data_IF_292159709290
#
_entry.id   IF_292159709290
#
_cell.length_a   1.000
_cell.length_b   1.000
_cell.length_c   1.000
_cell.angle_alpha   90.00
_cell.angle_beta   90.00
_cell.angle_gamma   90.00
#
_symmetry.space_group_name_H-M   'P 1'
#
loop_
_entity.id
_entity.type
_entity.pdbx_description
1 polymer ?
#
# COMPACT_ATOMS: atom_id res chain seq x y z
N UNK A 1 -6.58 -10.88 -10.77
CA UNK A 1 -5.99 -9.35 -10.03
C UNK A 1 -6.66 -9.33 -8.76
N UNK A 2 -5.36 -9.18 -8.05
CA UNK A 2 -5.73 -8.74 -6.35
C UNK A 2 -6.08 -7.68 -6.11
N UNK A 3 -6.97 -7.43 -5.12
CA UNK A 3 -6.93 -5.99 -4.51
C UNK A 3 -7.18 -6.08 -3.06
N UNK A 4 -6.85 -4.76 -2.67
CA UNK A 4 -6.83 -4.16 -0.98
C UNK A 4 -6.87 -2.88 -0.89
N UNK A 5 -8.21 -2.84 0.43
CA UNK A 5 -8.31 -1.85 0.83
C UNK A 5 -7.22 -0.93 1.22
N UNK A 6 -7.68 0.66 0.72
CA UNK A 6 -6.46 1.82 1.49
C UNK A 6 -6.71 1.42 3.12
N UNK A 7 -5.84 1.91 4.14
CA UNK A 7 -6.11 1.71 5.45
C UNK A 7 -6.39 3.24 5.96
N UNK A 8 -6.55 4.10 4.96
CA UNK A 8 -6.71 5.40 5.52
C UNK A 8 -7.91 5.83 4.51
N UNK A 9 -8.44 5.35 3.42
CA UNK A 9 -9.74 5.80 3.06
C UNK A 9 -10.47 4.41 2.61
N UNK A 10 -11.28 4.54 1.55
CA UNK A 10 -12.12 3.61 1.04
C UNK A 10 -11.55 3.06 0.11
N UNK A 11 -10.39 3.54 -0.85
CA UNK A 11 -10.19 3.27 -2.34
C UNK A 11 -9.38 2.05 -2.20
N UNK A 12 -9.92 1.32 -3.20
CA UNK A 12 -9.30 0.01 -3.49
C UNK A 12 -8.13 0.29 -4.36
N UNK A 13 -6.91 -0.53 -4.09
CA UNK A 13 -5.90 -0.56 -4.87
C UNK A 13 -5.24 -1.72 -5.19
N UNK A 14 -5.46 -2.43 -6.70
CA UNK A 14 -5.75 -3.50 -7.20
C UNK A 14 -4.14 -3.38 -8.05
N UNK A 15 -3.74 -5.04 -8.41
CA UNK A 15 -2.68 -4.97 -8.85
C UNK A 15 -2.59 -6.99 -9.41
N UNK A 16 -2.39 -7.31 -10.44
CA UNK A 16 -1.86 -8.63 -11.03
C UNK A 16 -0.70 -9.04 -9.77
N UNK A 17 0.03 -9.03 -9.60
CA UNK A 17 1.64 -9.19 -8.62
C UNK A 17 1.40 -8.01 -7.35
N UNK A 18 2.38 -9.02 -6.21
CA UNK A 18 2.60 -7.92 -5.22
C UNK A 18 3.61 -6.75 -6.14
N UNK A 19 4.13 -6.87 -6.79
CA UNK A 19 5.30 -5.78 -7.39
C UNK A 19 4.25 -4.42 -8.23
N UNK A 20 2.75 -5.13 -8.71
CA UNK A 20 2.44 -4.22 -9.61
C UNK A 20 1.54 -3.45 -8.17
N UNK A 21 0.89 -4.32 -7.21
CA UNK A 21 0.15 -3.30 -6.24
C UNK A 21 1.03 -2.57 -5.85
N UNK A 22 2.19 -2.51 -5.26
CA UNK A 22 3.05 -2.04 -5.05
C UNK A 22 3.07 -0.72 -5.43
N UNK A 23 3.02 -0.66 -6.91
CA UNK A 23 3.17 0.56 -7.88
C UNK A 23 1.90 1.13 -7.87
N UNK A 24 0.99 0.88 -7.29
CA UNK A 24 -0.26 1.62 -7.32
C UNK A 24 -0.76 2.14 -5.77
N UNK A 25 -0.45 1.23 -5.03
CA UNK A 25 -0.11 2.18 -3.65
C UNK A 25 1.16 3.00 -3.89
N UNK A 26 1.86 3.21 -4.00
CA UNK A 26 2.89 4.00 -3.89
C UNK A 26 2.17 5.20 -4.32
N UNK A 27 1.88 4.97 -5.63
CA UNK A 27 0.89 6.23 -6.40
C UNK A 27 -0.11 6.94 -5.91
N UNK A 28 -1.17 6.20 -4.89
CA UNK A 28 -1.97 6.52 -4.26
C UNK A 28 -1.40 7.27 -3.25
N UNK A 29 -0.45 6.51 -2.39
CA UNK A 29 0.10 7.56 -1.12
C UNK A 29 0.63 8.61 -1.27
N UNK A 30 1.39 8.42 -2.39
CA UNK A 30 2.00 9.99 -3.18
C UNK A 30 1.00 10.90 -3.50
N UNK A 31 0.08 10.69 -3.51
CA UNK A 31 -0.80 11.94 -4.20
C UNK A 31 -2.41 12.46 -3.10
N UNK A 32 -2.74 10.78 -2.58
CA UNK A 32 -3.76 11.05 -1.77
C UNK A 32 -3.39 11.62 -0.30
N UNK A 33 -1.90 10.35 -0.08
CA UNK A 33 -2.21 10.52 2.10
C UNK A 33 -0.34 11.04 1.51
N UNK A 34 -0.18 12.03 0.51
CA UNK A 34 1.69 12.18 0.65
C UNK A 34 1.84 12.72 2.24
N UNK A 35 1.18 13.54 2.89
CA UNK A 35 1.67 13.69 4.24
C UNK A 35 1.67 12.75 5.16
N UNK A 36 1.10 11.67 4.88
CA UNK A 36 1.20 10.58 5.76
C UNK A 36 2.65 9.66 5.67
N UNK A 37 2.53 9.50 4.17
CA UNK A 37 3.77 9.13 3.70
C UNK A 37 5.08 9.71 4.09
N UNK A 38 5.09 11.18 4.31
CA UNK A 38 6.40 11.91 4.28
C UNK A 38 6.61 11.99 5.84
N UNK A 39 5.47 11.50 6.98
CA UNK A 39 5.60 11.47 8.91
C UNK A 39 5.68 10.22 9.38
N UNK A 40 6.14 8.88 8.01
CA UNK A 40 6.46 7.57 8.55
C UNK A 40 7.84 7.60 8.05
N UNK A 41 8.56 6.81 9.31
CA UNK A 41 9.42 6.55 9.02
C UNK A 41 10.26 5.13 8.39
N UNK A 42 11.55 5.03 7.68
CA UNK A 42 11.73 4.57 6.76
C UNK A 42 11.39 2.48 7.79
N UNK A 43 11.83 2.88 8.93
CA UNK A 43 11.59 1.39 9.72
C UNK A 43 9.74 1.19 9.53
N UNK A 44 8.88 1.96 9.85
CA UNK A 44 7.67 2.25 9.81
C UNK A 44 7.46 1.41 8.48
N UNK A 45 7.71 2.54 7.02
CA UNK A 45 7.44 2.03 6.41
C UNK A 45 8.34 0.37 6.16
N UNK A 46 8.89 -0.21 6.27
CA UNK A 46 9.31 -1.58 5.82
C UNK A 46 8.31 -2.67 6.36
N UNK A 47 7.91 -1.87 7.56
CA UNK A 47 6.91 -2.87 8.43
C UNK A 47 5.42 -2.90 7.31
N UNK A 48 5.03 -2.19 7.15
CA UNK A 48 4.10 -1.85 6.14
C UNK A 48 4.31 -2.47 5.28
N UNK A 49 5.26 -2.53 4.55
CA UNK A 49 5.49 -3.29 3.08
C UNK A 49 4.97 -4.65 3.42
N UNK A 50 6.00 -5.18 4.64
CA UNK A 50 5.61 -6.54 5.08
C UNK A 50 4.32 -7.09 5.48
N UNK A 51 3.34 -6.52 6.16
CA UNK A 51 2.23 -6.49 6.40
C UNK A 51 1.63 -6.52 5.48
N UNK A 52 1.55 -5.90 4.83
CA UNK A 52 0.99 -5.40 3.16
C UNK A 52 1.00 -6.89 2.81
N UNK A 53 2.51 -7.06 2.13
CA UNK A 53 2.46 -8.22 1.48
C UNK A 53 1.49 -9.43 1.67
N UNK A 54 1.98 -9.80 3.31
CA UNK A 54 0.69 -10.79 3.67
C UNK A 54 -0.62 -10.91 3.78
N UNK A 55 -1.27 -9.66 3.96
CA UNK A 55 -2.22 -9.78 3.30
C UNK A 55 -2.94 -9.53 1.86
N UNK A 56 -1.72 -9.33 0.48
CA UNK A 56 -2.44 -9.46 -0.35
C UNK A 56 -1.91 -11.08 -0.53
N UNK A 57 -1.20 -11.72 -0.29
CA UNK A 57 -0.88 -13.07 -0.56
C UNK A 57 -2.31 -13.86 -0.14
N UNK A 58 -2.66 -13.32 1.25
CA UNK A 58 -3.99 -14.04 1.80
C UNK A 58 -5.38 -13.34 1.25
N UNK A 59 -4.68 -12.67 0.57
CA UNK A 59 -6.52 -11.79 -0.06
C UNK A 59 -6.96 -12.75 -1.40
#
# INVERSE_FOLDING_TARGET
MKSLKCDFCESNIEGEDFESFMKEAHAHYGSVHADKLEAISDEDKAKWVEETKVKFEEA
#
